data_IF_232911706086
#
_entry.id   IF_232911706086
#
_cell.length_a   1.000
_cell.length_b   1.000
_cell.length_c   1.000
_cell.angle_alpha   90.00
_cell.angle_beta   90.00
_cell.angle_gamma   90.00
#
_symmetry.space_group_name_H-M   'P 1'
#
loop_
_entity.id
_entity.type
_entity.pdbx_description
1 polymer ?
#
# COMPACT_ATOMS: atom_id res chain seq x y z
N UNK A 1 -23.66 -8.75 -4.64
CA UNK A 1 -23.80 -7.56 -4.71
C UNK A 1 -22.63 -6.74 -4.51
N UNK A 2 -21.69 -6.41 -5.41
CA UNK A 2 -20.67 -5.53 -4.92
C UNK A 2 -20.47 -4.63 -3.68
N UNK A 3 -19.83 -4.82 -2.52
CA UNK A 3 -20.10 -4.00 -1.39
C UNK A 3 -19.58 -2.42 -1.99
N UNK A 4 -20.60 -1.59 -1.52
CA UNK A 4 -20.22 0.12 -1.90
C UNK A 4 -19.18 0.52 -0.87
N UNK A 5 -17.72 1.08 -1.42
CA UNK A 5 -16.79 1.38 -0.06
C UNK A 5 -17.66 2.58 0.73
N UNK A 6 -17.41 2.40 1.90
CA UNK A 6 -17.63 3.34 3.01
C UNK A 6 -16.81 4.75 2.83
N UNK A 7 -17.78 5.72 2.96
CA UNK A 7 -17.44 7.00 2.61
C UNK A 7 -16.13 7.57 3.48
N UNK A 8 -15.84 6.62 4.46
CA UNK A 8 -14.38 7.53 5.25
C UNK A 8 -13.12 6.67 4.16
N UNK A 9 -13.27 5.52 4.11
CA UNK A 9 -12.39 4.98 2.99
C UNK A 9 -12.33 5.42 1.41
N UNK A 10 -13.55 6.03 1.34
CA UNK A 10 -13.56 6.67 -0.16
C UNK A 10 -13.01 8.14 -0.19
N UNK A 11 -12.65 8.90 1.23
CA UNK A 11 -11.92 9.90 1.48
C UNK A 11 -9.97 9.72 1.39
N UNK A 12 -10.39 8.28 2.14
CA UNK A 12 -8.83 7.33 2.03
C UNK A 12 -8.11 7.50 0.77
N UNK A 13 -8.89 6.83 -0.42
CA UNK A 13 -8.50 6.73 -1.32
C UNK A 13 -8.18 7.60 -2.59
N UNK A 14 -8.62 8.94 -1.49
CA UNK A 14 -7.92 10.54 -2.36
C UNK A 14 -6.77 10.95 -2.08
N UNK A 15 -5.86 10.18 -1.29
CA UNK A 15 -4.63 10.03 -1.02
C UNK A 15 -3.74 9.26 -1.92
N UNK A 16 -2.06 10.66 -2.67
CA UNK A 16 -1.73 10.06 -3.13
C UNK A 16 -0.44 8.62 -2.23
N UNK A 17 0.16 8.45 -3.03
CA UNK A 17 1.59 7.83 -1.98
C UNK A 17 2.45 7.16 -3.11
N UNK A 18 3.52 7.38 -2.68
CA UNK A 18 4.48 6.51 -3.32
C UNK A 18 5.31 5.06 -2.01
N UNK A 19 4.84 3.88 -2.54
CA UNK A 19 5.74 3.01 -2.17
C UNK A 19 7.09 2.94 -2.48
N UNK A 20 7.87 2.83 -1.37
CA UNK A 20 9.37 2.65 -1.24
C UNK A 20 10.09 1.49 -0.83
N UNK A 21 10.39 0.32 -1.98
CA UNK A 21 10.88 -1.06 -1.49
C UNK A 21 12.48 -0.98 -1.37
N UNK A 22 13.11 -1.17 0.00
CA UNK A 22 14.56 -1.49 -0.07
C UNK A 22 14.78 -3.05 -0.41
N UNK A 23 15.61 -3.12 -1.05
CA UNK A 23 16.63 -4.62 -1.38
C UNK A 23 17.72 -5.01 -1.36
N UNK A 24 18.25 -5.71 -0.78
CA UNK A 24 19.42 -6.56 -0.30
C UNK A 24 20.32 -6.15 -1.33
N UNK A 25 19.73 -5.78 -2.50
CA UNK A 25 20.48 -5.63 -3.67
C UNK A 25 19.75 -5.16 -4.54
N UNK A 26 20.50 -4.09 -5.29
CA UNK A 26 19.67 -2.91 -6.33
C UNK A 26 18.77 -3.69 -7.52
N UNK A 27 17.96 -3.26 -8.00
CA UNK A 27 16.61 -3.12 -8.70
C UNK A 27 17.90 -3.17 -9.87
N UNK A 28 17.49 -3.77 -11.09
CA UNK A 28 17.95 -3.62 -12.35
C UNK A 28 17.23 -3.30 -13.53
N UNK A 29 17.39 -2.57 -14.71
CA UNK A 29 16.59 -2.03 -15.56
C UNK A 29 16.09 -3.09 -16.44
N UNK A 30 15.17 -3.75 -16.68
CA UNK A 30 14.56 -5.02 -17.26
C UNK A 30 14.95 -4.91 -18.74
N UNK A 31 14.85 -3.42 -19.45
CA UNK A 31 15.36 -3.09 -20.97
C UNK A 31 15.97 -1.69 -20.43
N UNK A 32 17.45 -1.52 -21.39
CA UNK A 32 18.25 -0.54 -21.19
C UNK A 32 17.80 0.55 -21.60
N UNK A 33 17.15 1.80 -21.24
CA UNK A 33 16.67 2.90 -21.30
C UNK A 33 15.33 2.99 -21.42
N UNK A 34 14.62 1.93 -20.81
CA UNK A 34 13.02 2.08 -19.95
C UNK A 34 13.39 2.40 -18.46
N UNK A 35 11.96 2.61 -18.01
CA UNK A 35 11.97 3.05 -16.60
C UNK A 35 11.47 1.77 -15.60
N UNK A 36 11.60 0.78 -16.40
CA UNK A 36 10.91 -0.55 -15.77
C UNK A 36 12.40 -1.03 -15.28
N UNK A 37 12.59 -1.55 -13.93
CA UNK A 37 13.09 -1.74 -13.21
C UNK A 37 12.59 -3.51 -12.36
N UNK A 38 13.71 -4.65 -11.93
CA UNK A 38 13.23 -5.65 -11.42
C UNK A 38 13.90 -6.06 -10.67
N UNK A 39 13.89 -6.75 -9.52
CA UNK A 39 14.66 -7.27 -8.30
C UNK A 39 15.47 -8.57 -8.58
N UNK A 40 16.50 -8.32 -8.62
CA UNK A 40 17.96 -9.39 -8.94
C UNK A 40 17.63 -10.30 -8.02
N UNK A 41 17.61 -11.72 -8.86
CA UNK A 41 17.54 -13.43 -8.45
C UNK A 41 18.06 -13.10 -6.95
N UNK A 42 17.29 -13.38 -6.12
CA UNK A 42 17.77 -13.50 -4.55
C UNK A 42 17.68 -12.54 -3.81
N UNK A 43 17.48 -11.14 -4.33
CA UNK A 43 16.82 -9.87 -3.43
C UNK A 43 16.37 -10.78 -2.59
N UNK A 44 16.37 -9.46 -1.36
CA UNK A 44 15.38 -9.51 -0.34
C UNK A 44 14.62 -8.45 0.21
N UNK A 45 13.77 -8.10 0.84
CA UNK A 45 13.13 -7.13 1.25
C UNK A 45 13.69 -6.97 2.34
N UNK A 46 14.18 -5.65 2.64
CA UNK A 46 14.93 -4.86 3.83
C UNK A 46 14.17 -4.28 4.38
N UNK A 47 13.25 -3.09 3.56
CA UNK A 47 12.53 -2.40 4.36
C UNK A 47 11.29 -2.08 3.31
N UNK A 48 10.38 -1.35 3.48
CA UNK A 48 9.00 -0.92 2.66
C UNK A 48 8.51 0.26 3.83
N UNK A 49 8.49 1.09 3.30
CA UNK A 49 7.52 2.56 3.45
C UNK A 49 6.65 2.90 2.50
N UNK A 50 5.60 3.73 2.82
CA UNK A 50 4.43 4.14 2.15
C UNK A 50 4.39 5.79 2.18
N UNK A 51 5.04 6.79 1.25
CA UNK A 51 4.73 8.19 1.91
C UNK A 51 3.71 8.62 1.19
N UNK A 52 2.80 8.53 1.66
CA UNK A 52 1.41 8.94 1.39
C UNK A 52 1.35 10.82 1.51
N UNK A 53 0.49 10.92 0.24
CA UNK A 53 0.41 12.88 -0.18
C UNK A 53 -1.13 12.72 -0.28
N UNK A 54 -0.89 14.23 -0.28
CA UNK A 54 -2.43 14.81 -0.92
C UNK A 54 -2.09 15.96 -1.98
N UNK A 55 -3.09 16.16 -2.38
CA UNK A 55 -2.79 17.19 -3.91
C UNK A 55 -3.42 18.45 -3.34
N UNK A 56 -2.75 19.50 -3.50
CA UNK A 56 -3.10 20.96 -2.49
C UNK A 56 -2.99 21.99 -3.98
N UNK A 57 -4.07 22.38 -4.92
CA UNK A 57 -4.25 22.45 -6.27
C UNK A 57 -3.74 21.53 -7.29
N UNK A 58 -2.21 21.52 -8.36
CA UNK A 58 -1.73 20.95 -8.92
C UNK A 58 -0.34 20.64 -8.25
N UNK A 59 0.03 20.26 -6.63
CA UNK A 59 0.91 20.28 -6.21
C UNK A 59 0.60 19.24 -5.35
N UNK A 60 1.67 18.39 -4.92
CA UNK A 60 1.75 17.42 -3.76
C UNK A 60 2.57 17.84 -2.65
N UNK A 61 1.86 17.66 -1.51
CA UNK A 61 2.11 17.97 -0.63
C UNK A 61 2.72 16.85 0.60
N UNK A 62 3.11 16.47 2.12
CA UNK A 62 3.00 15.68 3.09
C UNK A 62 1.59 16.06 3.84
N UNK A 63 0.94 15.09 4.16
CA UNK A 63 -0.30 15.17 5.18
C UNK A 63 0.46 15.67 6.54
N UNK A 64 -0.96 16.44 7.00
CA UNK A 64 -0.44 17.36 8.14
C UNK A 64 -0.65 16.11 9.45
N UNK A 65 -0.69 16.10 10.67
CA UNK A 65 -0.48 15.52 11.76
C UNK A 65 -2.21 15.70 11.82
N UNK A 66 -3.19 16.46 11.91
CA UNK A 66 -4.19 16.18 11.67
C UNK A 66 -4.64 15.48 10.81
N UNK A 67 -4.25 14.94 9.99
CA UNK A 67 -5.18 14.63 8.83
C UNK A 67 -4.54 13.18 8.73
N UNK A 68 -3.69 12.83 9.37
CA UNK A 68 -2.80 11.65 9.75
C UNK A 68 -4.00 10.81 11.15
N UNK A 69 -4.66 11.48 11.66
CA UNK A 69 -5.11 11.33 12.71
C UNK A 69 -6.27 11.43 12.49
N UNK A 70 -6.72 11.95 11.51
CA UNK A 70 -7.94 11.01 11.23
C UNK A 70 -8.73 10.03 11.16
N UNK A 71 -10.03 9.84 11.24
CA UNK A 71 -10.32 8.52 10.98
C UNK A 71 -10.44 8.01 9.85
N UNK A 72 -9.94 7.29 9.11
CA UNK A 72 -10.05 6.13 7.79
C UNK A 72 -10.63 5.15 7.69
N UNK A 73 -11.32 4.61 8.87
CA UNK A 73 -12.04 3.10 8.92
C UNK A 73 -12.50 3.19 10.08
N UNK A 74 -14.07 3.09 10.54
CA UNK A 74 -14.91 2.74 11.37
C UNK A 74 -14.60 1.18 11.70
N UNK A 75 -13.85 0.23 12.15
CA UNK A 75 -13.47 -1.09 12.34
C UNK A 75 -12.78 -1.41 13.29
N UNK A 76 -12.71 -2.69 14.12
CA UNK A 76 -12.24 -3.06 15.21
C UNK A 76 -11.06 -3.41 14.67
N UNK A 77 -11.16 -4.35 13.24
CA UNK A 77 -10.05 -4.97 12.23
C UNK A 77 -10.19 -4.54 10.86
N UNK A 78 -8.99 -4.94 10.10
CA UNK A 78 -9.50 -4.88 8.53
C UNK A 78 -8.53 -6.35 8.44
N UNK A 79 -9.13 -7.15 6.92
CA UNK A 79 -8.27 -7.79 6.33
C UNK A 79 -7.65 -7.13 5.36
N UNK A 80 -6.64 -7.11 4.77
CA UNK A 80 -5.59 -6.32 3.85
C UNK A 80 -5.01 -6.72 2.60
N UNK A 81 -4.88 -7.50 1.59
CA UNK A 81 -4.56 -8.01 0.99
C UNK A 81 -3.80 -6.98 -0.35
N UNK A 82 -1.99 -7.40 -0.20
CA UNK A 82 -1.47 -6.87 -1.17
C UNK A 82 -1.07 -7.41 -2.35
N UNK A 83 -0.11 -7.14 -3.38
CA UNK A 83 -0.03 -7.35 -4.49
C UNK A 83 0.00 -9.16 -4.96
N UNK A 84 0.63 -9.82 -3.61
CA UNK A 84 0.58 -11.35 -3.85
C UNK A 84 -0.59 -11.97 -3.37
N UNK A 85 -1.75 -11.08 -3.39
CA UNK A 85 -2.88 -11.84 -2.14
C UNK A 85 -3.42 -12.07 -1.84
N UNK A 86 -2.29 -12.31 -0.57
CA UNK A 86 -2.67 -12.59 0.69
C UNK A 86 -2.33 -11.86 1.84
N UNK A 87 -4.12 -12.17 2.26
CA UNK A 87 -4.53 -11.39 3.31
C UNK A 87 -3.93 -11.30 4.78
N UNK A 88 -3.69 -9.96 5.28
CA UNK A 88 -3.28 -9.96 6.84
C UNK A 88 -3.80 -9.43 7.24
N UNK A 89 -4.47 -9.79 8.16
CA UNK A 89 -5.27 -8.91 9.63
C UNK A 89 -4.77 -8.27 10.32
N UNK A 90 -5.20 -7.01 10.82
CA UNK A 90 -5.01 -5.39 10.81
C UNK A 90 -6.11 -5.68 12.56
N UNK A 91 -5.08 -5.22 13.41
CA UNK A 91 -6.31 -4.83 14.70
C UNK A 91 -5.70 -3.09 14.85
N UNK A 92 -6.87 -2.60 14.91
CA UNK A 92 -7.21 -1.45 15.16
C UNK A 92 -6.15 -0.95 17.02
N UNK A 93 -5.62 -0.10 16.97
CA UNK A 93 -5.19 -0.10 18.09
C UNK A 93 -5.72 0.31 19.38
N UNK A 94 -7.00 1.45 19.36
CA UNK A 94 -8.01 1.89 20.41
C UNK A 94 -8.87 1.08 20.57
N UNK A 95 -9.04 -0.36 19.55
CA UNK A 95 -9.78 -1.10 19.42
C UNK A 95 -11.39 -0.97 18.55
N UNK A 96 -11.36 0.08 18.01
CA UNK A 96 -12.61 0.79 17.32
C UNK A 96 -12.68 1.26 16.01
N UNK A 97 -11.64 1.79 15.71
CA UNK A 97 -11.43 2.39 14.35
C UNK A 97 -10.14 2.76 14.09
N UNK A 98 -9.47 2.57 12.85
CA UNK A 98 -8.20 3.30 12.26
C UNK A 98 -8.10 4.77 12.14
N UNK A 99 -7.31 5.48 12.10
CA UNK A 99 -6.79 6.39 11.60
C UNK A 99 -6.18 6.39 10.55
N UNK A 100 -5.91 7.10 9.94
CA UNK A 100 -5.23 7.39 8.28
C UNK A 100 -3.89 6.75 8.62
N UNK A 101 -3.16 7.31 9.77
CA UNK A 101 -1.38 6.39 10.13
C UNK A 101 -1.80 5.53 10.40
N UNK A 102 -2.74 4.91 11.33
CA UNK A 102 -3.15 3.55 11.48
C UNK A 102 -3.26 2.50 10.32
N UNK A 103 -3.70 3.08 9.50
CA UNK A 103 -4.22 2.54 8.26
C UNK A 103 -2.78 2.25 7.17
N UNK A 104 -2.58 3.18 7.16
CA UNK A 104 -1.21 3.20 6.19
C UNK A 104 -0.02 2.32 6.92
N UNK A 105 0.40 2.30 8.10
CA UNK A 105 0.95 1.41 8.70
C UNK A 105 0.80 0.17 8.19
N UNK A 106 -1.22 -0.12 8.58
CA UNK A 106 -1.12 -1.43 8.00
C UNK A 106 -0.71 -2.25 6.92
N UNK A 107 -1.25 -1.45 5.58
CA UNK A 107 -0.59 -1.39 4.10
C UNK A 107 0.68 -1.45 4.33
N UNK A 108 1.52 -1.04 4.95
CA UNK A 108 3.04 -0.74 4.84
C UNK A 108 3.52 -2.28 5.27
N UNK A 109 3.06 -2.88 6.65
CA UNK A 109 3.15 -4.17 7.20
C UNK A 109 2.69 -5.37 6.49
N UNK A 110 1.77 -5.09 5.61
CA UNK A 110 0.83 -5.89 4.60
C UNK A 110 1.83 -6.01 3.62
N UNK A 111 2.71 -5.12 3.11
CA UNK A 111 3.89 -5.13 1.73
C UNK A 111 4.71 -5.83 2.27
N UNK A 112 5.24 -5.55 3.32
CA UNK A 112 6.61 -6.08 3.72
C UNK A 112 6.35 -7.56 3.85
N UNK A 113 5.52 -8.20 4.41
CA UNK A 113 5.19 -9.35 4.71
C UNK A 113 4.66 -10.19 3.55
N UNK A 114 4.29 -10.12 2.62
CA UNK A 114 3.47 -10.08 1.00
C UNK A 114 4.55 -10.24 0.23
N UNK A 115 5.11 -8.95 -0.11
CA UNK A 115 5.49 -8.67 -1.62
C UNK A 115 6.33 -9.56 -1.58
N UNK A 116 7.44 -10.03 -0.73
CA UNK A 116 8.56 -10.81 -1.08
C UNK A 116 8.20 -12.25 -1.29
N UNK A 117 6.56 -12.16 -1.75
CA UNK A 117 6.32 -13.84 -2.98
C UNK A 117 5.54 -13.66 -3.99
N UNK A 118 5.44 -12.24 -4.74
CA UNK A 118 5.22 -11.72 -5.83
C UNK A 118 6.33 -12.28 -6.64
N UNK A 119 5.71 -12.99 -7.76
CA UNK A 119 6.48 -12.94 -9.07
C UNK A 119 6.57 -12.14 -10.37
N UNK A 120 6.78 -10.89 -9.98
CA UNK A 120 6.71 -9.66 -10.94
C UNK A 120 8.35 -9.94 -11.94
N UNK A 121 8.01 -10.29 -12.94
CA UNK A 121 9.56 -10.40 -13.97
C UNK A 121 10.19 -11.52 -12.99
N UNK A 122 9.57 -12.59 -12.50
CA UNK A 122 10.42 -13.68 -12.24
C UNK A 122 10.99 -13.06 -10.54
N UNK A 123 10.69 -12.02 -10.01
CA UNK A 123 11.31 -11.85 -8.83
C UNK A 123 10.02 -10.68 -7.86
N UNK A 124 11.15 -10.08 -7.10
CA UNK A 124 10.08 -9.00 -5.91
C UNK A 124 9.36 -7.81 -7.13
N UNK A 125 8.04 -7.72 -6.18
CA UNK A 125 7.42 -6.55 -7.25
C UNK A 125 8.02 -4.91 -6.73
N UNK A 126 8.65 -4.63 -7.77
CA UNK A 126 9.56 -3.39 -7.45
C UNK A 126 8.47 -2.30 -8.60
N UNK A 127 7.57 -2.33 -9.31
CA UNK A 127 7.47 -1.60 -10.36
C UNK A 127 6.17 -0.84 -9.88
N UNK A 128 5.07 -1.48 -9.30
CA UNK A 128 3.85 -1.29 -8.95
C UNK A 128 3.69 -0.69 -7.54
N UNK A 129 4.04 0.67 -7.44
CA UNK A 129 4.92 1.65 -6.49
C UNK A 129 3.63 2.65 -5.93
N UNK A 130 2.66 3.15 -6.66
CA UNK A 130 2.20 4.24 -6.57
C UNK A 130 0.86 3.68 -5.90
N UNK A 131 0.12 4.39 -4.99
CA UNK A 131 -1.11 4.01 -4.34
C UNK A 131 -2.46 4.64 -5.22
N UNK A 132 -2.92 3.85 -5.33
CA UNK A 132 -4.30 4.22 -5.85
C UNK A 132 -5.45 3.81 -4.97
N UNK A 133 -5.50 3.06 -3.81
CA UNK A 133 -6.23 3.27 -2.92
C UNK A 133 -6.59 1.56 -2.56
N UNK A 134 -7.71 1.50 -1.81
CA UNK A 134 -7.70 -0.06 -1.28
C UNK A 134 -9.36 -0.07 -1.07
N UNK A 135 -9.95 -1.37 -2.80
CA UNK A 135 -10.70 -1.99 -2.96
C UNK A 135 -11.37 -3.08 -2.16
N UNK A 136 -12.73 -3.43 -2.10
CA UNK A 136 -12.85 -4.60 -1.87
C UNK A 136 -12.68 -6.26 -2.93
N UNK A 137 -12.02 -7.10 -2.78
CA UNK A 137 -11.57 -8.00 -3.44
C UNK A 137 -12.93 -9.10 -3.01
N UNK A 138 -13.06 -9.51 -1.94
CA UNK A 138 -13.93 -10.74 -1.42
C UNK A 138 -14.29 -10.37 0.06
N UNK A 139 -15.00 -11.27 0.35
CA UNK A 139 -15.90 -11.01 2.09
C UNK A 139 -14.41 -10.71 2.84
N UNK A 140 -14.81 -9.21 3.39
CA UNK A 140 -14.17 -8.87 4.53
C UNK A 140 -12.32 -8.47 3.93
N UNK A 141 -12.40 -8.84 3.04
CA UNK A 141 -10.88 -8.42 2.17
C UNK A 141 -10.93 -6.98 0.84
N UNK A 142 -9.81 -6.42 1.62
CA UNK A 142 -9.59 -5.15 0.84
C UNK A 142 -8.40 -5.43 0.30
N UNK A 143 -8.32 -5.10 -0.92
CA UNK A 143 -6.94 -5.04 -1.93
C UNK A 143 -6.29 -3.61 -1.86
N UNK A 144 -5.28 -4.05 -1.77
CA UNK A 144 -4.08 -2.70 -2.01
C UNK A 144 -4.21 -2.90 -3.42
N UNK A 145 -4.99 -1.10 -4.39
CA UNK A 145 -4.40 -1.41 -5.61
C UNK A 145 -3.47 -0.35 -5.98
N UNK A 146 -2.37 -0.85 -6.79
CA UNK A 146 -0.64 -0.30 -7.12
C UNK A 146 -0.58 0.19 -8.45
N UNK A 147 -0.64 1.13 -8.82
CA UNK A 147 -0.02 1.44 -10.09
C UNK A 147 1.15 1.75 -10.25
N UNK A 148 1.77 1.71 -12.02
CA UNK A 148 3.57 1.92 -12.30
C UNK A 148 3.91 3.17 -12.65
#
# INVERSE_FOLDING_TARGET
>A
MPRSIPSELASFNKLSGRLYVELTSPAEPLVPGMGMVKATPGAKIQAISLNAQVFEGDDLRELTDKELDAVALRAPSVRIAGLAGIPVEHRAPNGTHFTVRELLAAIERTEHQTRGSSEWFGGIDVHHVYFEGLYPEAEDVWSVCWGS
#
